data_IF_543334204189
#
_entry.id   IF_543334204189
#
_cell.length_a   1.000
_cell.length_b   1.000
_cell.length_c   1.000
_cell.angle_alpha   90.00
_cell.angle_beta   90.00
_cell.angle_gamma   90.00
#
_symmetry.space_group_name_H-M   'P 1'
#
loop_
_entity.id
_entity.type
_entity.pdbx_description
1 polymer ?
#
# COMPACT_ATOMS: atom_id res chain seq x y z
N UNK A 1 -1.60 12.54 -5.56
CA UNK A 1 -1.15 11.34 -6.06
C UNK A 1 -3.00 11.03 -5.89
N UNK A 2 -3.72 10.21 -6.20
CA UNK A 2 -4.81 9.68 -6.74
C UNK A 2 -4.78 8.32 -6.70
N UNK A 3 -5.66 7.27 -5.93
CA UNK A 3 -4.90 6.44 -5.39
C UNK A 3 -5.23 5.23 -6.37
N UNK A 4 -5.88 5.62 -7.94
CA UNK A 4 -5.78 4.97 -8.78
C UNK A 4 -4.12 4.75 -9.76
N UNK A 5 -3.67 5.36 -9.31
CA UNK A 5 -2.59 5.37 -9.53
C UNK A 5 -1.37 4.69 -8.81
N UNK A 6 -1.56 4.17 -8.22
CA UNK A 6 -0.74 3.41 -6.83
C UNK A 6 -1.32 2.06 -7.54
N UNK A 7 -2.59 1.65 -7.58
CA UNK A 7 -3.11 0.26 -7.93
C UNK A 7 -2.62 0.01 -9.42
N UNK A 8 -2.67 1.07 -10.56
CA UNK A 8 -2.14 0.51 -11.92
C UNK A 8 -0.92 0.01 -11.47
N UNK A 9 0.36 0.33 -10.77
CA UNK A 9 1.65 0.42 -10.85
C UNK A 9 1.66 -1.46 -10.17
N UNK A 10 0.65 -1.84 -9.23
CA UNK A 10 0.56 -3.13 -9.04
C UNK A 10 -0.07 -4.23 -9.52
N UNK A 11 -1.23 -3.30 -10.24
CA UNK A 11 -1.86 -4.43 -10.63
C UNK A 11 -0.99 -5.62 -11.92
N UNK A 12 -0.12 -5.87 -12.19
CA UNK A 12 0.71 -7.23 -12.90
C UNK A 12 0.65 -7.95 -11.97
N UNK A 13 0.21 -8.25 -11.01
CA UNK A 13 0.61 -8.88 -9.68
C UNK A 13 -0.46 -9.76 -9.50
N UNK A 14 -0.86 -10.95 -9.55
CA UNK A 14 -2.25 -11.69 -9.12
C UNK A 14 -2.18 -12.06 -7.65
N UNK A 15 -0.92 -11.70 -7.24
CA UNK A 15 -0.63 -12.43 -5.43
C UNK A 15 -0.43 -11.36 -4.79
N UNK A 16 -1.50 -10.17 -4.86
CA UNK A 16 -1.87 -9.08 -3.98
C UNK A 16 -3.32 -9.40 -3.02
N UNK A 17 -3.19 -9.38 -1.79
CA UNK A 17 -4.16 -10.23 -0.98
C UNK A 17 -5.00 -8.99 -0.77
N UNK A 18 -4.27 -7.53 -0.07
CA UNK A 18 -5.20 -6.26 -0.41
C UNK A 18 -4.26 -5.09 -0.91
N UNK A 19 -4.98 -3.51 -1.13
CA UNK A 19 -3.96 -2.84 -1.02
C UNK A 19 -4.02 -1.52 -0.24
N UNK A 20 -3.99 -0.78 0.76
CA UNK A 20 -4.81 0.03 1.31
C UNK A 20 -3.76 1.42 1.26
N UNK A 21 -4.31 2.13 1.27
CA UNK A 21 -3.62 4.18 1.51
C UNK A 21 -4.40 4.17 2.71
N UNK A 22 -3.56 4.49 3.64
CA UNK A 22 -3.63 5.11 5.38
C UNK A 22 -4.00 6.57 4.28
N UNK A 23 -5.29 7.26 5.14
CA UNK A 23 -6.02 8.75 5.16
C UNK A 23 -4.88 9.26 6.17
N UNK A 24 -4.26 8.46 6.83
CA UNK A 24 -2.93 9.44 7.86
C UNK A 24 -2.02 9.46 6.88
N UNK A 25 -1.74 11.16 7.05
CA UNK A 25 -0.41 11.85 6.44
C UNK A 25 0.62 11.40 7.27
N UNK A 26 1.82 11.14 6.34
CA UNK A 26 3.10 11.08 7.14
C UNK A 26 3.11 12.38 7.81
N UNK A 27 4.53 12.11 9.10
CA UNK A 27 4.46 14.04 9.49
C UNK A 27 5.37 14.73 8.47
N UNK A 28 5.70 14.31 7.69
CA UNK A 28 6.22 15.32 5.68
C UNK A 28 5.14 15.47 5.30
N UNK A 29 3.83 15.34 6.10
CA UNK A 29 2.18 15.72 4.80
C UNK A 29 2.03 14.73 3.58
N UNK A 30 3.03 13.83 3.58
CA UNK A 30 2.78 12.77 2.28
C UNK A 30 2.09 11.75 2.74
N UNK A 31 0.68 11.37 1.98
CA UNK A 31 0.21 10.09 2.08
C UNK A 31 1.23 8.75 1.55
N UNK A 32 0.81 7.59 2.36
CA UNK A 32 1.48 6.71 2.35
C UNK A 32 0.37 5.39 2.67
N UNK A 33 0.84 3.96 1.59
CA UNK A 33 -0.14 3.07 1.53
C UNK A 33 0.60 1.63 1.81
N UNK A 34 0.05 0.87 2.20
CA UNK A 34 0.17 -0.35 2.54
C UNK A 34 -0.22 -1.63 1.52
N UNK A 35 0.66 -2.48 1.15
CA UNK A 35 0.33 -3.71 0.05
C UNK A 35 0.80 -5.08 0.27
N UNK A 36 -0.11 -5.97 0.49
CA UNK A 36 -0.23 -7.11 1.71
C UNK A 36 -0.04 -8.12 0.63
N UNK A 37 1.24 -8.62 0.21
CA UNK A 37 1.19 -10.24 -0.52
C UNK A 37 0.74 -11.16 0.40
N UNK A 38 0.79 -12.67 -0.61
CA UNK A 38 0.53 -13.51 -0.12
C UNK A 38 1.47 -14.06 0.17
N UNK A 39 2.48 -14.00 -0.24
CA UNK A 39 4.03 -14.38 -1.22
C UNK A 39 4.98 -12.85 -0.55
N UNK A 40 6.07 -13.84 0.54
CA UNK A 40 6.84 -12.41 0.94
C UNK A 40 8.02 -12.21 -0.39
N UNK A 41 8.32 -13.33 -1.20
CA UNK A 41 9.46 -13.03 -2.36
C UNK A 41 8.78 -12.32 -3.00
N UNK A 42 7.36 -12.13 -3.50
CA UNK A 42 6.76 -11.49 -4.30
C UNK A 42 6.74 -9.91 -3.98
N UNK A 43 7.08 -9.94 -2.85
CA UNK A 43 6.77 -8.32 -1.97
C UNK A 43 8.17 -7.90 -2.03
N UNK A 44 9.33 -8.54 -1.54
CA UNK A 44 10.96 -8.64 -2.23
C UNK A 44 11.24 -8.36 -3.40
N UNK A 45 10.34 -9.06 -4.51
CA UNK A 45 10.71 -8.86 -6.27
C UNK A 45 10.15 -7.25 -6.64
N UNK A 46 8.83 -6.91 -5.94
CA UNK A 46 8.28 -6.00 -5.86
C UNK A 46 8.78 -4.54 -5.31
N UNK A 47 9.52 -4.88 -4.31
CA UNK A 47 10.24 -3.75 -3.44
C UNK A 47 11.24 -3.01 -4.64
N UNK A 48 11.90 -4.14 -5.25
CA UNK A 48 13.29 -4.18 -5.83
C UNK A 48 12.70 -3.23 -7.10
N UNK A 49 11.64 -4.10 -7.82
CA UNK A 49 11.34 -3.01 -8.90
C UNK A 49 10.66 -1.55 -8.83
N UNK A 50 9.67 -1.50 -7.88
CA UNK A 50 9.18 -0.16 -7.69
C UNK A 50 9.91 0.93 -6.83
N UNK A 51 10.77 0.61 -5.98
CA UNK A 51 11.44 1.35 -4.94
C UNK A 51 12.29 2.33 -5.87
N UNK A 52 12.36 4.04 -5.79
CA UNK A 52 12.49 4.85 -6.31
C UNK A 52 11.97 4.91 -7.68
N UNK A 53 10.83 4.43 -8.09
CA UNK A 53 10.09 4.73 -9.53
C UNK A 53 9.37 5.98 -9.50
N UNK A 54 9.56 6.93 -10.30
CA UNK A 54 8.61 8.23 -10.30
C UNK A 54 7.31 8.16 -11.00
N UNK A 55 6.28 8.52 -10.50
CA UNK A 55 5.00 8.67 -11.14
C UNK A 55 4.42 10.25 -10.98
N UNK A 56 3.95 10.54 -12.29
CA UNK A 56 3.52 11.97 -12.21
C UNK A 56 4.43 12.71 -11.86
N UNK A 57 6.19 12.73 -12.28
CA UNK A 57 6.77 13.16 -11.55
C UNK A 57 7.40 13.10 -9.88
N UNK A 58 6.89 12.53 -9.49
CA UNK A 58 6.81 12.31 -8.01
C UNK A 58 7.41 10.67 -7.85
N UNK A 59 9.01 10.95 -6.98
CA UNK A 59 9.66 9.54 -6.80
C UNK A 59 8.88 8.82 -5.83
N UNK A 60 8.52 7.38 -5.94
CA UNK A 60 8.44 7.08 -4.55
C UNK A 60 9.03 6.04 -3.93
N UNK A 61 8.82 5.85 -2.47
CA UNK A 61 9.40 5.11 -2.07
C UNK A 61 8.94 3.77 -1.43
N UNK A 62 9.27 2.60 -1.81
CA UNK A 62 8.96 1.03 -1.22
C UNK A 62 9.72 0.26 -0.29
N UNK A 63 9.47 0.30 0.84
CA UNK A 63 9.84 -1.12 1.58
C UNK A 63 8.84 -1.88 2.37
N UNK A 64 9.77 -2.75 2.69
CA UNK A 64 8.77 -3.90 3.71
C UNK A 64 8.77 -3.63 4.92
N UNK A 65 7.33 -3.44 4.85
CA UNK A 65 6.74 -3.05 6.26
C UNK A 65 6.85 -4.23 7.36
N UNK A 66 6.97 -3.77 8.44
CA UNK A 66 7.24 -4.82 9.86
C UNK A 66 6.06 -5.23 10.05
N UNK A 67 5.31 -5.93 10.02
CA UNK A 67 4.08 -6.71 10.36
C UNK A 67 4.37 -7.56 11.66
N UNK A 68 3.78 -7.08 12.50
CA UNK A 68 4.09 -7.36 14.21
C UNK A 68 2.54 -7.40 14.27
N UNK A 69 1.92 -9.08 14.21
CA UNK A 69 0.35 -9.55 14.31
C UNK A 69 -0.24 -9.02 14.95
N UNK A 70 0.26 -8.57 15.99
CA UNK A 70 -0.65 -7.41 16.71
C UNK A 70 -0.70 -5.78 16.68
N UNK A 71 -0.44 -5.48 15.85
CA UNK A 71 -0.90 -4.31 14.83
C UNK A 71 -2.37 -3.88 14.56
N UNK A 72 -3.26 -3.70 15.54
CA UNK A 72 -4.57 -2.91 14.74
C UNK A 72 -5.12 -2.42 13.72
N UNK A 73 -4.12 -2.42 12.88
CA UNK A 73 -4.20 -1.68 11.66
C UNK A 73 -4.81 -2.28 10.89
N UNK A 74 -4.89 -3.57 10.71
CA UNK A 74 -5.60 -4.36 9.82
C UNK A 74 -7.42 -4.56 10.33
N UNK A 75 -6.97 -4.69 11.70
CA UNK A 75 -8.82 -4.66 12.78
C UNK A 75 -9.23 -3.12 12.23
N UNK A 76 -8.55 -2.08 12.31
CA UNK A 76 -9.13 -0.45 12.20
C UNK A 76 -9.53 -0.32 10.68
N UNK A 77 -8.84 -0.79 9.82
CA UNK A 77 -9.00 -0.69 8.11
C UNK A 77 -9.87 -1.41 7.83
N UNK A 78 -10.21 -2.56 8.52
CA UNK A 78 -11.32 -2.97 7.66
C UNK A 78 -12.88 -2.89 8.52
N UNK A 79 -13.27 -1.52 9.27
CA UNK A 79 -14.03 -1.17 9.82
C UNK A 79 -14.33 -0.10 9.27
N UNK A 80 -13.27 0.74 8.70
CA UNK A 80 -13.23 2.09 7.12
C UNK A 80 -13.34 1.19 5.86
N UNK A 81 -13.47 0.33 5.71
CA UNK A 81 -13.66 -0.30 4.33
C UNK A 81 -15.10 -0.61 4.34
N UNK A 82 -15.93 -1.08 5.57
CA UNK A 82 -16.87 -1.53 5.36
C UNK A 82 -17.81 -0.25 5.63
N UNK A 83 -17.57 0.96 5.98
CA UNK A 83 -18.52 2.30 5.60
C UNK A 83 -18.35 3.26 4.48
N UNK A 84 -17.00 2.47 3.64
CA UNK A 84 -16.56 3.30 2.68
C UNK A 84 -17.75 2.53 1.45
N UNK A 85 -18.12 1.50 1.52
CA UNK A 85 -18.73 0.59 0.75
C UNK A 85 -20.77 0.92 0.66
N UNK A 86 -20.63 1.90 1.57
CA UNK A 86 -22.30 2.33 1.87
C UNK A 86 -22.54 3.77 1.37
N UNK A 87 -21.97 4.41 0.50
CA UNK A 87 -22.48 5.33 -0.07
C UNK A 87 -22.32 5.57 -1.61
#
# INVERSE_FOLDING_TARGET
IHWKGLWALFRYHENIIDDFILEKKSKNGKRFGVVRFSKILDAQREISRINGFVIMGSKIWVKMAKFNGKRKIWKKIQAQTSSNQRK
#
